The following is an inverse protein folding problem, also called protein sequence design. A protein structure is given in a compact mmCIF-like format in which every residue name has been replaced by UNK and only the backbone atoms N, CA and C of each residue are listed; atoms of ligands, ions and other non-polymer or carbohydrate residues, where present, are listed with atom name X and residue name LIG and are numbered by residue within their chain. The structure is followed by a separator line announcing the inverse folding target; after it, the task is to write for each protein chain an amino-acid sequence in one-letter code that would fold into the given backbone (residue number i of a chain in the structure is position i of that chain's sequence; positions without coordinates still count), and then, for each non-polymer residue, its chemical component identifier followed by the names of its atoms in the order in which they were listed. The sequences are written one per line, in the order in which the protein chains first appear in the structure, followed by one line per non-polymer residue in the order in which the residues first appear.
data_IF_490898186989
#
_entry.id   IF_490898186989
#
_cell.length_a   1.000
_cell.length_b   1.000
_cell.length_c   1.000
_cell.angle_alpha   90.00
_cell.angle_beta   90.00
_cell.angle_gamma   90.00
#
_symmetry.space_group_name_H-M   'P 1'
#
loop_
_entity.id
_entity.type
_entity.pdbx_description
1 polymer ?
#
# COMPACT_ATOMS: atom_id res chain seq x y z
N UNK A 1 14.91 12.21 18.08
CA UNK A 1 15.79 13.82 17.30
C UNK A 1 16.78 13.73 16.19
N UNK A 2 16.50 14.01 14.80
CA UNK A 2 17.69 14.60 13.89
C UNK A 2 18.66 15.70 14.48
N UNK A 3 19.94 15.16 14.48
CA UNK A 3 20.96 15.76 14.96
C UNK A 3 21.40 16.20 14.09
N UNK A 4 21.96 17.70 14.14
CA UNK A 4 23.11 18.26 13.07
C UNK A 4 24.69 17.58 12.73
N UNK A 5 24.69 16.70 13.52
CA UNK A 5 25.83 15.31 12.65
C UNK A 5 25.06 14.79 11.96
N UNK A 6 24.04 14.71 11.49
CA UNK A 6 23.67 13.49 11.07
C UNK A 6 23.10 12.33 11.30
N UNK A 7 23.30 12.47 12.67
CA UNK A 7 22.63 11.26 13.58
C UNK A 7 21.24 11.14 13.82
N UNK A 8 20.96 10.26 14.34
CA UNK A 8 19.40 10.01 14.24
C UNK A 8 19.16 9.51 16.00
N UNK A 9 18.88 10.52 17.17
CA UNK A 9 18.79 9.91 18.58
C UNK A 9 16.99 9.63 18.30
N UNK A 10 17.19 8.16 18.54
CA UNK A 10 15.26 7.96 18.98
C UNK A 10 15.19 6.96 20.74
N UNK A 11 14.08 6.89 20.99
CA UNK A 11 13.79 5.87 21.96
C UNK A 11 12.76 4.96 21.62
N UNK A 12 12.83 3.80 21.74
CA UNK A 12 11.78 2.57 21.30
C UNK A 12 11.16 2.22 22.85
N UNK A 13 9.51 1.98 22.39
CA UNK A 13 9.27 2.03 23.30
C UNK A 13 7.71 0.66 22.98
N UNK A 14 7.93 -0.64 23.75
CA UNK A 14 6.64 -1.46 23.87
C UNK A 14 6.27 -1.98 24.89
N UNK A 15 5.20 -2.44 25.56
CA UNK A 15 4.58 -2.87 26.50
C UNK A 15 5.37 -3.12 27.92
N UNK A 16 6.53 -3.51 27.56
CA UNK A 16 6.86 -4.01 28.87
C UNK A 16 7.90 -3.10 29.14
N UNK A 17 8.75 -1.96 28.49
CA UNK A 17 9.74 -1.50 28.46
C UNK A 17 10.27 0.10 27.41
N UNK A 18 11.57 0.57 27.59
CA UNK A 18 11.93 1.21 27.13
C UNK A 18 13.52 1.36 26.83
N UNK A 19 13.81 1.47 25.87
CA UNK A 19 15.69 1.39 25.22
C UNK A 19 15.81 2.88 23.99
N UNK A 20 16.74 3.18 24.76
CA UNK A 20 17.31 4.18 23.65
C UNK A 20 18.15 3.84 22.50
N UNK A 21 18.31 4.31 21.05
CA UNK A 21 18.84 4.10 19.73
C UNK A 21 19.48 4.91 19.30
N UNK A 22 20.70 4.67 18.79
CA UNK A 22 21.22 5.58 17.86
C UNK A 22 21.34 4.99 16.43
N UNK A 23 21.13 5.72 15.57
CA UNK A 23 21.61 5.24 14.16
C UNK A 23 22.57 6.76 13.68
N UNK A 24 23.68 6.23 13.52
CA UNK A 24 25.07 7.03 12.83
C UNK A 24 24.54 7.35 11.53
N UNK A 25 25.35 8.86 11.34
CA UNK A 25 24.95 9.29 9.56
C UNK A 25 25.36 8.18 8.46
N UNK A 26 26.58 7.44 8.40
CA UNK A 26 26.81 6.58 7.66
C UNK A 26 26.35 5.80 7.62
N UNK A 27 25.19 5.13 8.07
CA UNK A 27 24.27 3.85 8.00
C UNK A 27 22.88 4.73 7.09
N UNK A 28 22.16 6.03 7.69
CA UNK A 28 21.38 6.15 7.49
C UNK A 28 21.11 6.38 5.84
N UNK A 29 21.86 6.38 4.71
CA UNK A 29 21.35 6.42 3.66
C UNK A 29 21.22 5.31 3.43
N UNK A 30 21.38 4.24 3.45
CA UNK A 30 21.18 2.71 2.98
C UNK A 30 20.23 2.26 3.80
N UNK A 31 20.23 2.58 5.29
CA UNK A 31 19.20 1.77 6.51
C UNK A 31 17.73 2.53 7.05
N UNK A 32 18.17 3.89 6.54
CA UNK A 32 16.62 4.34 6.79
C UNK A 32 15.68 5.34 5.64
N UNK A 33 14.23 4.43 4.83
CA UNK A 33 14.33 5.23 3.54
C UNK A 33 12.95 5.89 3.81
N UNK A 34 13.11 6.13 4.89
CA UNK A 34 11.93 7.35 5.38
C UNK A 34 12.03 8.01 6.38
N UNK A 35 10.87 9.13 6.88
CA UNK A 35 11.14 10.38 7.73
C UNK A 35 10.50 9.90 8.97
N UNK A 36 10.98 9.23 9.65
CA UNK A 36 10.68 9.02 11.20
C UNK A 36 9.98 9.94 11.79
N UNK A 37 9.04 9.32 12.09
CA UNK A 37 7.71 10.37 13.02
C UNK A 37 7.86 9.98 14.92
N UNK A 38 7.69 10.51 15.72
CA UNK A 38 7.07 9.92 16.80
C UNK A 38 5.68 9.30 16.67
N UNK A 39 5.70 8.50 17.53
CA UNK A 39 4.80 6.91 16.86
C UNK A 39 4.59 6.10 16.03
N UNK A 40 5.40 6.03 15.52
CA UNK A 40 5.89 5.32 14.19
C UNK A 40 6.31 4.04 15.23
N UNK A 41 5.25 2.80 14.17
CA UNK A 41 5.78 1.80 14.43
C UNK A 41 6.81 1.21 13.79
N UNK A 42 8.05 0.35 14.39
CA UNK A 42 9.52 0.30 13.10
C UNK A 42 9.72 -1.02 13.91
N UNK A 43 10.53 -1.80 13.13
CA UNK A 43 11.34 -2.81 13.18
C UNK A 43 13.00 -2.08 12.95
N UNK A 44 13.65 -2.27 14.19
CA UNK A 44 15.14 -2.13 14.13
C UNK A 44 16.22 -2.89 14.03
N UNK A 45 16.85 -3.10 13.12
CA UNK A 45 18.03 -3.77 13.52
C UNK A 45 19.46 -3.40 13.71
N UNK A 46 20.06 -4.04 14.25
CA UNK A 46 21.24 -3.35 15.18
C UNK A 46 22.14 -4.40 15.90
N UNK A 47 22.95 -3.30 16.39
CA UNK A 47 23.55 -4.17 18.22
C UNK A 47 23.14 -3.77 19.34
N UNK A 48 23.28 -4.02 20.67
CA UNK A 48 22.51 -3.68 21.57
C UNK A 48 23.80 -3.84 22.63
N UNK A 49 24.49 -2.58 22.79
CA UNK A 49 25.40 -2.53 23.88
C UNK A 49 25.32 -1.74 25.04
N UNK A 50 25.88 -1.84 26.08
CA UNK A 50 26.31 -0.92 26.80
C UNK A 50 27.43 0.56 26.87
N UNK A 51 26.36 1.56 26.56
CA UNK A 51 27.13 2.99 26.77
C UNK A 51 27.70 2.91 27.99
N UNK A 52 29.26 3.17 28.12
CA UNK A 52 30.09 3.34 29.07
C UNK A 52 30.33 4.32 29.78
N UNK A 53 29.42 5.66 29.36
CA UNK A 53 29.32 6.83 30.48
C UNK A 53 28.29 7.02 31.47
N UNK A 54 27.24 5.80 30.75
CA UNK A 54 26.02 6.29 31.71
C UNK A 54 25.88 4.55 31.91
N UNK A 55 26.49 3.63 31.31
CA UNK A 55 26.34 2.08 32.29
C UNK A 55 24.73 1.14 31.71
N UNK A 56 23.91 2.23 30.52
CA UNK A 56 22.75 2.02 30.48
C UNK A 56 22.88 1.24 28.70
N UNK A 57 21.56 0.11 28.62
CA UNK A 57 21.85 -0.53 27.55
C UNK A 57 21.07 0.13 26.24
N UNK A 58 21.75 0.24 24.96
CA UNK A 58 21.39 1.15 24.27
C UNK A 58 21.49 0.67 22.36
N UNK A 59 20.61 0.58 21.40
CA UNK A 59 20.61 0.26 20.39
C UNK A 59 21.38 0.93 19.14
N UNK A 60 22.15 0.48 18.66
CA UNK A 60 22.88 1.11 17.54
C UNK A 60 22.18 0.29 16.29
N UNK A 61 21.45 1.05 15.59
CA UNK A 61 20.69 0.36 14.65
C UNK A 61 21.55 0.70 13.56
N UNK A 62 21.47 -0.32 12.88
CA UNK A 62 22.10 -0.40 11.34
C UNK A 62 20.79 -0.50 10.36
N UNK A 63 19.20 -0.41 10.12
CA UNK A 63 18.33 -0.67 9.55
C UNK A 63 17.22 -0.37 10.51
N UNK A 64 16.26 0.38 9.58
CA UNK A 64 15.10 1.10 10.45
C UNK A 64 13.94 0.78 8.90
N UNK A 65 13.20 -0.01 9.38
CA UNK A 65 12.04 -0.22 8.59
C UNK A 65 10.85 -0.22 9.36
N UNK A 66 9.59 0.00 8.44
CA UNK A 66 8.24 -0.01 9.30
C UNK A 66 8.09 -0.92 9.67
N UNK A 67 6.86 -1.15 10.33
CA UNK A 67 6.91 -2.49 11.25
C UNK A 67 5.71 -2.98 10.16
N UNK A 68 5.20 -3.98 9.48
CA UNK A 68 4.58 -4.27 8.32
C UNK A 68 4.74 -4.10 7.14
N UNK A 69 5.88 -3.16 6.55
CA UNK A 69 6.28 -3.31 5.38
C UNK A 69 6.92 -4.43 4.82
N UNK A 70 8.02 -4.68 5.78
CA UNK A 70 8.52 -6.46 4.74
C UNK A 70 7.75 -7.71 5.19
N UNK A 71 6.13 -7.35 6.19
CA UNK A 71 5.54 -8.82 6.18
C UNK A 71 4.72 -8.42 5.14
N UNK A 72 4.05 -7.47 4.98
CA UNK A 72 3.25 -7.26 3.58
C UNK A 72 3.89 -7.53 1.95
N UNK A 73 5.13 -7.11 1.78
CA UNK A 73 5.49 -7.22 1.35
C UNK A 73 5.83 -9.31 0.74
N UNK A 74 6.27 -9.63 1.97
CA UNK A 74 6.29 -11.74 1.87
C UNK A 74 4.74 -12.07 1.71
N UNK A 75 4.13 -11.65 2.08
CA UNK A 75 2.47 -12.11 1.65
C UNK A 75 2.27 -11.81 0.48
N UNK A 76 2.46 -10.69 -0.07
CA UNK A 76 2.29 -10.28 -1.60
C UNK A 76 2.79 -11.43 -2.45
N UNK A 77 4.62 -11.52 -2.59
CA UNK A 77 5.11 -12.48 -2.88
C UNK A 77 4.67 -14.05 -2.77
N UNK A 78 4.32 -14.58 -1.37
CA UNK A 78 3.80 -15.67 -1.38
C UNK A 78 2.47 -16.05 -1.96
N UNK A 79 0.98 -14.84 -2.18
CA UNK A 79 0.21 -15.42 -2.65
C UNK A 79 0.15 -14.51 -4.19
N UNK A 80 1.14 -14.07 -4.93
CA UNK A 80 1.41 -14.12 -6.48
C UNK A 80 1.66 -15.48 -6.90
N UNK A 81 2.73 -16.11 -5.78
CA UNK A 81 3.09 -17.11 -6.19
C UNK A 81 1.57 -18.63 -6.29
N UNK A 82 1.13 -18.68 -5.22
CA UNK A 82 -0.56 -19.10 -4.88
C UNK A 82 -1.03 -19.26 -5.99
N UNK A 83 -1.31 -17.89 -6.85
CA UNK A 83 -2.31 -17.53 -7.62
C UNK A 83 -1.48 -18.01 -9.05
N UNK A 84 -0.60 -17.89 -8.99
CA UNK A 84 0.48 -18.36 -10.61
C UNK A 84 0.48 -19.80 -10.57
N UNK A 85 0.57 -20.27 -9.22
CA UNK A 85 0.74 -21.92 -9.25
C UNK A 85 -0.49 -22.16 -10.01
N UNK A 86 -2.17 -21.77 -9.18
CA UNK A 86 -3.25 -22.10 -9.61
C UNK A 86 -3.81 -21.91 -11.10
N UNK A 87 -2.83 -21.25 -11.67
CA UNK A 87 -3.17 -20.90 -13.12
C UNK A 87 -3.96 -19.18 -13.59
N UNK A 88 -4.26 -18.92 -12.45
CA UNK A 88 -5.45 -17.52 -12.12
C UNK A 88 -4.64 -16.05 -13.46
N UNK A 89 -3.38 -16.61 -13.78
CA UNK A 89 -2.50 -15.54 -14.69
C UNK A 89 -2.69 -16.31 -16.23
N UNK A 90 -2.81 -17.05 -16.38
CA UNK A 90 -2.57 -17.51 -17.61
C UNK A 90 -3.82 -16.68 -18.49
N UNK A 91 -2.58 -16.33 -19.99
CA UNK A 91 -3.37 -16.14 -21.15
C UNK A 91 -5.25 -16.44 -21.36
N UNK A 92 -5.01 -17.80 -20.81
CA UNK A 92 -6.67 -18.18 -21.50
C UNK A 92 -8.17 -18.39 -20.74
N UNK A 93 -7.53 -17.48 -19.57
CA UNK A 93 -8.52 -16.67 -18.85
C UNK A 93 -8.92 -15.24 -18.97
N UNK A 94 -7.87 -14.37 -19.54
CA UNK A 94 -8.00 -13.31 -20.04
C UNK A 94 -8.81 -13.39 -21.20
N UNK A 95 -9.76 -12.15 -21.10
CA UNK A 95 -10.82 -12.22 -22.48
C UNK A 95 -10.27 -10.51 -22.92
N UNK A 96 -10.88 -10.59 -24.32
CA UNK A 96 -10.54 -9.07 -25.12
C UNK A 96 -11.20 -8.37 -24.72
N UNK A 97 -10.58 -7.13 -24.45
CA UNK A 97 -11.75 -5.65 -24.32
C UNK A 97 -12.27 -5.36 -25.81
N UNK A 98 -13.50 -5.40 -25.50
CA UNK A 98 -14.34 -4.71 -26.51
C UNK A 98 -13.50 -3.78 -27.86
N UNK A 99 -13.66 -3.30 -28.72
CA UNK A 99 -12.73 -2.38 -29.61
C UNK A 99 -14.36 -1.34 -29.10
N UNK A 100 -15.82 -1.37 -28.82
CA UNK A 100 -16.50 -0.40 -28.79
C UNK A 100 -17.71 -0.83 -27.68
N UNK A 101 -17.23 -0.35 -26.45
CA UNK A 101 -18.06 -0.56 -25.71
C UNK A 101 -18.83 0.62 -25.54
N UNK A 102 -19.98 0.02 -25.59
CA UNK A 102 -21.64 1.30 -24.70
C UNK A 102 -21.50 1.62 -23.52
N UNK A 103 -21.40 0.60 -22.67
CA UNK A 103 -21.27 0.49 -21.11
C UNK A 103 -20.28 0.46 -20.41
N UNK A 104 -19.57 1.40 -19.36
CA UNK A 104 -18.62 1.09 -18.66
C UNK A 104 -19.02 1.30 -17.47
N UNK A 105 -18.72 -0.28 -16.62
CA UNK A 105 -18.80 -0.56 -14.95
C UNK A 105 -17.56 0.26 -14.78
N UNK A 106 -17.84 1.32 -13.41
CA UNK A 106 -16.74 1.60 -12.41
C UNK A 106 -16.89 1.27 -10.81
N UNK A 107 -15.96 0.79 -10.71
CA UNK A 107 -15.94 0.34 -9.05
C UNK A 107 -14.79 1.08 -8.59
N UNK A 108 -15.15 2.44 -7.63
CA UNK A 108 -14.23 3.43 -6.98
C UNK A 108 -15.13 4.04 -5.98
N UNK A 109 -14.18 4.90 -5.52
CA UNK A 109 -14.81 5.59 -4.32
C UNK A 109 -15.52 6.83 -5.10
N UNK A 110 -16.49 7.01 -4.69
CA UNK A 110 -17.92 8.04 -5.03
C UNK A 110 -17.49 9.50 -5.28
N UNK A 111 -16.53 9.78 -4.66
CA UNK A 111 -15.81 10.70 -4.80
C UNK A 111 -14.04 10.60 -4.89
N UNK A 112 -13.15 11.35 -5.39
CA UNK A 112 -11.68 11.67 -5.46
C UNK A 112 -11.62 11.48 -7.08
N UNK A 113 -10.42 11.75 -6.89
CA UNK A 113 -9.62 12.16 -8.44
C UNK A 113 -9.72 11.21 -9.59
N UNK A 114 -9.73 9.69 -9.18
CA UNK A 114 -9.66 8.46 -10.10
C UNK A 114 -11.45 8.51 -10.54
N UNK A 115 -12.02 8.77 -10.04
CA UNK A 115 -13.31 8.88 -10.78
C UNK A 115 -13.52 10.04 -11.74
N UNK A 116 -13.08 11.43 -11.53
CA UNK A 116 -13.16 12.44 -11.90
C UNK A 116 -12.12 12.12 -13.07
N UNK A 117 -11.02 11.87 -13.34
CA UNK A 117 -10.29 11.55 -14.45
C UNK A 117 -10.73 10.16 -15.49
N UNK A 118 -11.39 9.40 -15.05
CA UNK A 118 -12.09 8.65 -15.68
C UNK A 118 -13.34 9.19 -16.24
N UNK A 119 -13.89 10.05 -15.92
CA UNK A 119 -15.48 10.70 -16.59
C UNK A 119 -14.68 11.58 -17.25
N UNK A 120 -13.68 12.45 -17.07
CA UNK A 120 -12.78 13.47 -18.06
C UNK A 120 -12.58 13.04 -19.34
N UNK A 121 -11.77 11.90 -19.22
CA UNK A 121 -11.10 11.33 -20.28
C UNK A 121 -12.20 10.43 -21.25
N UNK A 122 -13.13 9.75 -20.56
CA UNK A 122 -14.48 8.80 -21.14
C UNK A 122 -15.05 10.34 -21.98
N UNK A 123 -15.65 11.66 -21.16
CA UNK A 123 -15.70 12.17 -22.35
C UNK A 123 -15.80 13.56 -23.20
N UNK A 124 -14.05 13.42 -23.32
CA UNK A 124 -13.61 13.90 -24.53
C UNK A 124 -13.30 12.98 -25.81
N UNK A 125 -13.11 11.47 -25.18
CA UNK A 125 -12.89 10.50 -25.80
C UNK A 125 -13.87 9.65 -26.61
N UNK A 126 -14.97 9.34 -26.14
CA UNK A 126 -16.31 8.60 -26.15
C UNK A 126 -17.25 9.54 -25.55
N UNK A 127 -18.15 10.48 -26.08
CA UNK A 127 -18.87 11.07 -25.14
C UNK A 127 -20.40 10.16 -24.76
N UNK A 128 -20.41 9.76 -26.06
CA UNK A 128 -21.45 8.56 -26.31
C UNK A 128 -21.61 7.36 -25.36
N UNK A 129 -20.32 6.77 -24.39
CA UNK A 129 -20.28 6.26 -23.81
C UNK A 129 -20.89 6.11 -21.96
N UNK A 130 -21.69 5.10 -22.15
CA UNK A 130 -22.69 5.36 -20.36
C UNK A 130 -21.77 4.92 -19.50
N UNK A 131 -21.34 5.78 -18.68
CA UNK A 131 -20.64 5.17 -17.47
C UNK A 131 -21.69 5.07 -16.42
N UNK A 132 -20.97 3.77 -15.72
CA UNK A 132 -22.08 3.60 -14.48
C UNK A 132 -21.37 2.95 -13.30
N UNK A 133 -21.36 3.88 -12.27
CA UNK A 133 -20.76 4.20 -10.94
C UNK A 133 -21.63 2.80 -9.79
N UNK A 134 -20.84 2.18 -10.07
CA UNK A 134 -20.45 1.21 -8.29
C UNK A 134 -19.72 1.48 -7.17
N UNK A 135 -20.24 2.45 -6.27
CA UNK A 135 -19.55 3.11 -5.38
C UNK A 135 -18.67 2.12 -4.34
N UNK A 136 -17.58 2.30 -4.18
CA UNK A 136 -16.91 0.74 -3.21
C UNK A 136 -15.69 1.53 -2.34
N UNK A 137 -15.78 1.26 -1.07
CA UNK A 137 -14.62 1.41 -0.29
C UNK A 137 -13.48 0.58 -1.15
N UNK A 138 -12.17 1.35 -1.65
CA UNK A 138 -11.02 1.30 -1.94
C UNK A 138 -9.78 1.10 -1.40
N UNK A 139 -9.98 1.63 -0.52
CA UNK A 139 -9.00 1.38 0.79
C UNK A 139 -9.55 0.69 2.61
N UNK A 140 -8.71 0.58 3.80
CA UNK A 140 -8.74 0.13 4.53
C UNK A 140 -9.43 -0.92 4.54
N UNK A 141 -9.85 -1.88 5.87
CA UNK A 141 -10.56 -2.69 6.08
C UNK A 141 -11.88 -2.57 5.35
N UNK A 142 -12.34 -4.48 4.84
CA UNK A 142 -13.44 -4.35 4.51
C UNK A 142 -13.54 -3.52 2.46
N UNK A 143 -12.52 -2.83 2.00
CA UNK A 143 -12.16 -2.48 0.78
C UNK A 143 -12.51 -3.98 -0.49
N UNK A 144 -11.27 -4.99 0.17
CA UNK A 144 -12.32 -6.39 -0.81
C UNK A 144 -13.21 -6.77 -1.23
N UNK A 145 -13.89 -6.65 -0.22
CA UNK A 145 -14.89 -7.03 0.04
C UNK A 145 -16.40 -6.30 -0.41
N UNK A 146 -16.12 -4.94 -0.27
CA UNK A 146 -16.77 -3.80 -1.46
C UNK A 146 -16.66 -3.52 -2.65
N UNK A 147 -15.33 -4.07 -3.04
CA UNK A 147 -15.06 -3.83 -4.38
C UNK A 147 -15.17 -5.25 -4.99
N UNK A 148 -15.08 -6.57 -4.54
CA UNK A 148 -16.11 -7.83 -5.18
C UNK A 148 -17.82 -7.63 -5.04
N UNK A 149 -18.32 -6.76 -4.14
CA UNK A 149 -19.65 -6.95 -4.24
C UNK A 149 -20.01 -5.35 -5.35
N UNK A 150 -18.86 -4.77 -6.04
CA UNK A 150 -19.42 -3.84 -6.77
C UNK A 150 -19.05 -4.68 -8.40
N UNK A 151 -18.43 -5.40 -8.30
CA UNK A 151 -18.33 -6.08 -9.76
C UNK A 151 -19.32 -7.14 -10.01
N UNK A 152 -20.01 -7.69 -8.64
CA UNK A 152 -20.80 -8.89 -8.89
C UNK A 152 -22.06 -7.79 -9.36
N UNK A 153 -22.26 -6.91 -9.07
CA UNK A 153 -23.55 -5.64 -9.06
C UNK A 153 -23.23 -5.29 -10.82
N UNK A 154 -22.13 -5.03 -11.41
CA UNK A 154 -22.29 -4.33 -12.56
C UNK A 154 -22.06 -5.75 -13.55
N UNK A 155 -21.55 -6.96 -13.17
CA UNK A 155 -22.34 -8.46 -14.01
C UNK A 155 -23.34 -8.34 -14.30
N UNK A 156 -24.15 -8.28 -12.98
CA UNK A 156 -25.77 -8.59 -13.17
C UNK A 156 -26.35 -7.63 -14.06
N UNK A 157 -25.74 -6.03 -14.05
CA UNK A 157 -26.52 -5.00 -15.08
C UNK A 157 -25.95 -5.56 -16.60
N UNK A 158 -24.71 -6.40 -16.95
CA UNK A 158 -24.22 -6.72 -17.84
C UNK A 158 -23.56 -5.66 -18.73
N UNK A 159 -22.83 -4.78 -18.13
CA UNK A 159 -21.84 -3.73 -18.80
C UNK A 159 -20.76 -4.62 -19.19
N UNK A 160 -19.94 -4.07 -20.77
CA UNK A 160 -19.27 -4.26 -21.39
C UNK A 160 -17.98 -4.25 -21.33
N UNK A 161 -17.35 -3.49 -20.05
CA UNK A 161 -16.36 -3.60 -19.78
C UNK A 161 -16.23 -2.94 -18.47
N UNK A 162 -15.80 -3.17 -17.25
CA UNK A 162 -15.56 -2.85 -15.71
C UNK A 162 -14.41 -2.69 -15.73
N UNK A 163 -13.99 -1.49 -15.08
CA UNK A 163 -12.77 -0.24 -14.45
C UNK A 163 -12.92 -0.22 -13.02
N UNK A 164 -12.46 -1.71 -12.15
CA UNK A 164 -11.78 -1.67 -10.93
C UNK A 164 -10.52 -0.44 -10.72
N UNK A 165 -10.95 0.26 -10.14
CA UNK A 165 -9.70 1.49 -9.84
C UNK A 165 -9.75 2.30 -8.87
N UNK A 166 -8.40 2.72 -8.01
CA UNK A 166 -8.19 3.71 -6.74
C UNK A 166 -7.25 4.86 -7.63
N UNK A 167 -6.88 5.73 -6.35
CA UNK A 167 -5.82 6.74 -6.32
C UNK A 167 -4.92 6.06 -6.28
N UNK A 168 -3.34 6.53 -6.31
CA UNK A 168 -2.46 6.19 -5.33
C UNK A 168 -2.12 6.04 -4.31
N UNK A 169 -1.38 5.80 -3.54
CA UNK A 169 -1.21 5.55 -2.18
C UNK A 169 0.02 4.65 -1.71
N UNK A 170 0.41 4.59 -0.32
CA UNK A 170 1.60 3.45 0.17
C UNK A 170 0.83 1.92 -0.40
N UNK A 171 2.20 0.98 -0.20
CA UNK A 171 2.24 -0.15 0.07
C UNK A 171 0.97 -0.26 1.02
N UNK A 172 0.67 -0.14 2.21
CA UNK A 172 -0.33 -0.12 3.22
C UNK A 172 -1.56 0.02 2.84
N UNK A 173 -1.64 0.97 1.83
CA UNK A 173 -2.90 1.52 1.83
C UNK A 173 -3.26 0.69 0.08
N UNK A 174 -2.50 0.49 -0.59
CA UNK A 174 -2.84 -0.45 -1.56
C UNK A 174 -3.09 -2.24 -1.36
N UNK A 175 -2.49 -2.85 -0.04
CA UNK A 175 -3.18 -3.86 0.26
C UNK A 175 -4.18 -4.66 0.02
N UNK A 176 -5.29 -3.44 0.86
CA UNK A 176 -6.72 -3.89 0.64
C UNK A 176 -7.28 -3.92 -0.50
N UNK A 177 -6.80 -3.42 -1.63
CA UNK A 177 -7.10 -3.39 -3.34
C UNK A 177 -6.64 -4.56 -4.02
#
# INVERSE_FOLDING_TARGET
KYHSSGHIYFTMKDADGTINAIMFAGNRREGLKFQMKEGDRVVVTGSVEVYERDGRYQIYARTIERDGEGNLYLKFEALKRELEEMGMFAEEYKQPIPTYAKTVGIVTAETGAAIQDIRNIAGRRNPYVQLILCPALVQGEGAAASIVHGIHALEQIGVDVIIVGRGGGSIEDLWAF
#
